data_IF_091303156983
#
_entry.id   IF_091303156983
#
_cell.length_a   1.000
_cell.length_b   1.000
_cell.length_c   1.000
_cell.angle_alpha   90.00
_cell.angle_beta   90.00
_cell.angle_gamma   90.00
#
_symmetry.space_group_name_H-M   'P 1'
#
loop_
_entity.id
_entity.type
_entity.pdbx_description
1 polymer ?
#
# COMPACT_ATOMS: atom_id res chain seq x y z
N UNK A 1 23.09 27.01 -5.39
CA UNK A 1 23.20 27.32 -3.68
C UNK A 1 23.92 25.89 -3.08
N UNK A 2 24.95 26.30 -2.37
CA UNK A 2 25.59 24.75 -1.88
C UNK A 2 25.15 25.14 -0.42
N UNK A 3 23.75 24.51 0.32
CA UNK A 3 24.00 24.27 1.84
C UNK A 3 24.93 24.19 2.85
N UNK A 4 25.31 24.74 3.66
CA UNK A 4 26.30 24.48 4.57
C UNK A 4 25.97 23.83 5.40
N UNK A 5 26.52 22.34 5.92
CA UNK A 5 25.87 21.41 6.48
C UNK A 5 25.50 21.96 8.04
N UNK A 6 24.57 21.72 8.68
CA UNK A 6 24.18 22.57 9.84
C UNK A 6 25.20 22.55 11.16
N UNK A 7 26.30 21.96 10.79
CA UNK A 7 27.01 21.93 12.04
C UNK A 7 28.77 22.24 11.73
N UNK A 8 28.47 23.09 10.40
CA UNK A 8 29.68 24.35 9.96
C UNK A 8 29.39 25.24 10.68
N UNK A 9 28.32 25.50 11.28
CA UNK A 9 28.32 27.07 11.72
C UNK A 9 28.99 27.57 13.06
N UNK A 10 29.54 26.51 13.62
CA UNK A 10 30.27 26.70 14.64
C UNK A 10 31.67 26.73 14.46
N UNK A 11 32.29 25.69 13.89
CA UNK A 11 33.92 25.31 13.05
C UNK A 11 33.72 24.43 12.11
N UNK A 12 34.86 24.36 11.08
CA UNK A 12 35.00 23.73 10.41
C UNK A 12 34.88 22.08 11.00
N UNK A 13 34.26 21.31 9.93
CA UNK A 13 34.22 20.02 10.73
C UNK A 13 34.21 19.36 12.21
N UNK A 14 33.61 20.83 12.92
CA UNK A 14 32.74 20.97 14.15
C UNK A 14 32.66 19.49 14.70
N UNK A 15 31.92 18.54 13.89
CA UNK A 15 31.02 17.19 14.70
C UNK A 15 32.39 15.85 14.65
N UNK A 16 32.64 16.14 13.66
CA UNK A 16 33.99 15.15 13.27
C UNK A 16 35.03 15.55 14.33
N UNK A 17 35.59 16.58 14.60
CA UNK A 17 36.12 17.28 15.84
C UNK A 17 35.79 16.13 17.34
N UNK A 18 34.01 16.31 17.52
CA UNK A 18 33.65 15.88 18.64
C UNK A 18 33.63 14.73 18.88
N UNK A 19 33.60 13.53 17.51
CA UNK A 19 33.28 12.33 17.83
C UNK A 19 34.79 11.51 17.68
N UNK A 20 35.55 12.34 17.27
CA UNK A 20 36.44 11.49 17.07
C UNK A 20 37.18 11.77 18.67
N UNK A 21 37.36 12.83 18.93
CA UNK A 21 38.01 13.02 20.88
C UNK A 21 37.48 12.15 21.46
N UNK A 22 35.47 12.00 21.33
CA UNK A 22 35.00 10.75 21.86
C UNK A 22 35.50 9.42 21.11
N UNK A 23 35.81 8.98 20.49
CA UNK A 23 36.48 7.97 20.27
C UNK A 23 37.69 7.76 20.97
N UNK A 24 38.85 8.28 20.78
CA UNK A 24 39.81 8.53 21.00
C UNK A 24 39.91 8.20 23.01
N UNK A 25 38.99 8.74 23.37
CA UNK A 25 38.83 9.19 25.03
C UNK A 25 38.05 7.59 25.38
N UNK A 26 37.30 6.86 24.57
CA UNK A 26 36.88 5.83 24.79
C UNK A 26 37.57 4.11 24.79
N UNK A 27 38.20 4.55 23.80
CA UNK A 27 39.84 3.53 22.95
C UNK A 27 40.48 3.47 24.31
N UNK A 28 41.04 4.61 24.89
CA UNK A 28 41.83 4.68 26.35
C UNK A 28 41.45 3.75 27.33
N UNK A 29 40.01 4.60 27.49
CA UNK A 29 39.16 4.17 29.03
C UNK A 29 38.94 2.65 29.02
N UNK A 30 38.72 1.86 27.77
CA UNK A 30 38.43 0.44 27.51
C UNK A 30 39.71 -0.30 27.48
N UNK A 31 40.77 0.35 27.09
CA UNK A 31 41.89 -0.02 26.33
C UNK A 31 41.95 -1.40 25.32
N UNK A 32 40.94 -0.64 24.05
CA UNK A 32 40.20 -1.44 22.84
C UNK A 32 40.74 -0.51 22.02
N UNK A 33 42.14 -0.43 20.97
CA UNK A 33 42.71 0.07 20.28
C UNK A 33 42.23 0.30 18.84
N UNK A 34 41.08 -0.50 18.93
CA UNK A 34 40.12 -0.89 17.58
C UNK A 34 39.06 -0.10 17.36
N UNK A 35 38.69 0.70 18.29
CA UNK A 35 37.57 1.48 18.25
C UNK A 35 38.11 2.57 17.17
N UNK A 36 39.09 3.51 17.85
CA UNK A 36 39.73 4.09 16.91
C UNK A 36 41.01 4.16 15.99
N UNK A 37 40.96 4.44 14.58
CA UNK A 37 41.76 4.62 13.98
C UNK A 37 41.52 6.13 12.94
N UNK A 38 43.13 6.53 12.97
CA UNK A 38 43.09 7.56 12.04
C UNK A 38 42.82 7.56 10.70
N UNK A 39 42.69 6.53 9.98
CA UNK A 39 42.23 7.01 8.57
C UNK A 39 41.31 6.19 8.54
N UNK A 40 39.92 5.35 9.46
CA UNK A 40 38.95 5.25 9.62
C UNK A 40 38.18 5.37 10.87
N UNK A 41 37.58 6.51 11.37
CA UNK A 41 37.09 6.46 12.96
C UNK A 41 36.17 5.59 13.07
N UNK A 42 35.89 5.44 13.99
CA UNK A 42 34.54 4.47 14.53
C UNK A 42 34.10 3.35 13.24
N UNK A 43 35.28 2.95 12.42
CA UNK A 43 34.71 1.63 11.50
C UNK A 43 35.08 0.27 11.55
N UNK A 44 35.07 -0.24 12.00
CA UNK A 44 35.50 -1.94 12.26
C UNK A 44 35.44 -3.00 10.92
N UNK A 45 36.38 -4.10 11.12
CA UNK A 45 36.07 -4.74 10.06
C UNK A 45 35.26 -6.00 10.61
N UNK A 46 33.96 -6.57 10.08
CA UNK A 46 33.35 -7.34 9.74
C UNK A 46 33.27 -8.79 9.18
N UNK A 47 33.11 -9.68 9.44
CA UNK A 47 32.95 -10.42 8.75
C UNK A 47 31.10 -11.41 8.45
N UNK A 48 31.50 -11.61 7.25
CA UNK A 48 30.11 -12.42 6.86
C UNK A 48 29.47 -13.43 7.09
N UNK A 49 28.45 -13.61 8.29
CA UNK A 49 27.99 -14.87 8.97
C UNK A 49 27.92 -15.95 8.13
N UNK A 50 27.21 -15.68 7.08
CA UNK A 50 27.21 -16.89 5.87
C UNK A 50 28.11 -17.34 4.98
N UNK A 51 29.06 -16.62 5.09
CA UNK A 51 30.43 -17.41 4.43
C UNK A 51 32.06 -17.60 4.90
N UNK A 52 32.07 -16.35 6.41
CA UNK A 52 32.95 -16.06 6.96
C UNK A 52 34.58 -15.68 6.20
N UNK A 53 34.09 -14.90 5.28
CA UNK A 53 35.12 -13.74 4.69
C UNK A 53 34.85 -12.36 5.20
N UNK A 54 35.83 -11.89 5.44
CA UNK A 54 35.79 -10.37 5.89
C UNK A 54 35.40 -9.88 4.94
N UNK A 55 34.01 -8.11 5.43
CA UNK A 55 33.44 -7.23 4.36
C UNK A 55 34.90 -6.64 3.78
N UNK A 56 34.66 -6.24 2.30
CA UNK A 56 35.64 -5.45 1.62
C UNK A 56 35.97 -3.41 2.24
N UNK A 57 35.17 -3.48 2.85
CA UNK A 57 34.83 -2.28 3.32
C UNK A 57 34.76 -2.12 5.01
N UNK A 58 35.54 -1.28 5.70
CA UNK A 58 35.08 -0.95 7.16
C UNK A 58 33.74 -0.93 7.45
N UNK A 59 32.86 -0.95 8.16
CA UNK A 59 31.46 -1.19 8.55
C UNK A 59 31.68 -0.28 9.89
N UNK A 60 30.43 0.81 10.42
CA UNK A 60 30.30 1.66 11.57
C UNK A 60 29.63 0.88 11.87
N UNK A 61 29.72 0.54 13.48
CA UNK A 61 29.27 -0.29 13.93
C UNK A 61 28.94 0.48 15.55
N UNK A 62 27.79 0.54 16.06
CA UNK A 62 27.73 1.43 17.11
C UNK A 62 26.13 0.85 17.91
N UNK A 63 25.95 1.39 19.60
CA UNK A 63 25.30 1.31 20.19
C UNK A 63 23.79 2.77 19.77
N UNK A 64 22.98 2.02 19.00
CA UNK A 64 21.74 3.04 18.30
C UNK A 64 20.91 2.86 18.89
N UNK A 65 19.90 4.00 19.74
CA UNK A 65 18.56 3.94 20.28
C UNK A 65 17.55 3.64 19.38
N UNK A 66 16.60 2.49 19.00
CA UNK A 66 15.99 2.21 18.14
C UNK A 66 14.57 2.03 18.71
N UNK A 67 13.84 2.87 18.10
CA UNK A 67 11.98 2.76 18.48
C UNK A 67 11.31 1.92 17.61
N UNK A 68 10.55 0.70 18.23
CA UNK A 68 9.28 0.17 17.73
C UNK A 68 8.09 1.21 17.57
N UNK A 69 7.72 1.53 16.57
CA UNK A 69 6.68 2.30 16.60
C UNK A 69 5.36 1.65 16.34
N UNK A 70 4.08 1.97 17.08
CA UNK A 70 2.99 1.24 16.78
C UNK A 70 2.43 0.56 15.93
N UNK A 71 2.51 1.32 14.54
CA UNK A 71 1.96 0.66 13.45
C UNK A 71 2.87 -0.62 12.88
N UNK A 72 2.10 -1.50 13.40
CA UNK A 72 2.65 -2.73 12.92
C UNK A 72 1.65 -3.40 11.35
N UNK A 73 2.00 -4.55 11.06
CA UNK A 73 1.53 -4.85 9.71
C UNK A 73 0.38 -5.89 10.17
N UNK A 74 0.32 -6.32 11.39
CA UNK A 74 -0.55 -7.52 11.45
C UNK A 74 -1.48 -6.85 12.11
N UNK A 75 -1.63 -5.38 12.14
CA UNK A 75 -3.03 -4.68 11.72
C UNK A 75 -3.28 -3.58 11.09
N UNK A 76 -2.28 -4.02 9.92
CA UNK A 76 -3.41 -3.70 8.32
C UNK A 76 -3.23 -4.72 7.71
N UNK A 77 -2.50 -6.00 7.55
CA UNK A 77 -3.59 -6.72 7.08
C UNK A 77 -4.61 -7.11 6.47
N UNK A 78 -5.41 -6.75 5.92
CA UNK A 78 -7.30 -7.06 5.38
C UNK A 78 -7.35 -7.81 4.36
N UNK A 79 -8.41 -8.79 4.24
CA UNK A 79 -8.59 -9.57 3.01
C UNK A 79 -10.28 -9.92 3.26
N UNK A 80 -11.46 -9.92 2.01
CA UNK A 80 -12.74 -10.08 1.73
C UNK A 80 -13.09 -10.76 0.69
N UNK A 81 -13.58 -12.15 1.12
CA UNK A 81 -14.25 -12.75 -0.05
C UNK A 81 -15.69 -12.39 -0.15
N UNK A 82 -16.38 -12.48 0.72
CA UNK A 82 -17.75 -11.76 0.72
C UNK A 82 -18.44 -11.17 1.80
N UNK A 83 -19.35 -10.31 2.40
CA UNK A 83 -19.74 -9.42 3.80
C UNK A 83 -20.32 -8.73 3.20
N UNK A 84 -20.85 -7.53 4.29
CA UNK A 84 -21.99 -7.10 4.13
C UNK A 84 -21.85 -5.79 3.34
N UNK A 85 -23.25 -5.27 2.45
CA UNK A 85 -23.53 -4.44 1.58
C UNK A 85 -24.15 -3.40 2.30
N UNK A 86 -24.27 -2.15 1.67
CA UNK A 86 -25.14 -0.93 1.60
C UNK A 86 -26.49 -1.05 1.49
N UNK A 87 -27.48 -0.91 2.21
CA UNK A 87 -28.76 -0.73 1.95
C UNK A 87 -29.21 -0.25 0.48
N UNK A 88 -28.90 0.90 -0.22
CA UNK A 88 -29.15 1.64 -0.99
C UNK A 88 -28.05 1.43 -2.10
N UNK A 89 -26.97 1.60 -2.06
CA UNK A 89 -26.25 1.32 -3.24
C UNK A 89 -26.04 -0.25 -3.79
N UNK A 90 -26.19 -1.14 -3.05
CA UNK A 90 -25.97 -2.35 -2.99
C UNK A 90 -24.09 -2.64 -2.99
N UNK A 91 -23.21 -2.13 -2.69
CA UNK A 91 -21.94 -1.94 -3.20
C UNK A 91 -21.94 -2.31 -1.69
N UNK A 92 -19.93 -3.01 -1.33
CA UNK A 92 -19.58 -3.25 0.24
C UNK A 92 -19.35 -2.23 0.28
N UNK A 93 -19.27 -2.71 1.98
CA UNK A 93 -19.04 -1.63 3.17
C UNK A 93 -17.78 -1.25 3.01
N UNK A 94 -17.30 0.03 3.39
CA UNK A 94 -16.24 0.36 3.46
C UNK A 94 -15.49 0.39 4.79
N UNK A 95 -13.75 -0.10 5.04
CA UNK A 95 -13.38 -0.08 6.76
C UNK A 95 -13.01 -1.45 6.89
N UNK A 96 -12.11 -1.71 7.59
CA UNK A 96 -11.78 -2.92 8.07
C UNK A 96 -12.64 -3.38 9.08
N UNK A 97 -13.09 -2.66 10.08
CA UNK A 97 -13.90 -3.50 11.21
C UNK A 97 -15.18 -4.10 11.12
N UNK A 98 -15.85 -3.77 9.56
CA UNK A 98 -17.04 -3.92 9.16
C UNK A 98 -16.78 -5.09 7.92
N UNK A 99 -15.29 -5.45 7.60
CA UNK A 99 -15.10 -6.59 6.68
C UNK A 99 -15.28 -5.93 5.45
N UNK A 100 -14.89 -4.61 5.36
CA UNK A 100 -15.16 -3.55 4.48
C UNK A 100 -14.56 -4.35 2.67
N UNK A 101 -14.95 -3.64 1.78
CA UNK A 101 -14.20 -3.75 0.34
C UNK A 101 -13.35 -3.02 0.43
N UNK A 102 -12.28 -2.76 -0.60
CA UNK A 102 -11.55 -1.57 -1.19
C UNK A 102 -11.69 -0.96 -2.23
N UNK A 103 -11.75 0.33 -2.12
CA UNK A 103 -12.28 0.97 -3.17
C UNK A 103 -11.48 0.65 -4.11
N UNK A 104 -12.12 0.24 -5.86
CA UNK A 104 -12.22 0.74 -6.98
C UNK A 104 -12.26 2.27 -6.98
N UNK A 105 -11.08 2.88 -7.32
CA UNK A 105 -11.95 4.39 -7.84
C UNK A 105 -11.43 4.79 -9.60
N UNK A 106 -11.66 5.79 -9.61
CA UNK A 106 -11.43 6.42 -11.25
C UNK A 106 -9.93 6.20 -11.71
N UNK A 107 -9.14 6.09 -10.88
CA UNK A 107 -8.10 6.00 -11.33
C UNK A 107 -7.37 4.63 -11.90
N UNK A 108 -8.23 3.69 -11.31
CA UNK A 108 -7.90 2.14 -11.16
C UNK A 108 -8.84 1.64 -12.48
N UNK A 109 -9.80 2.22 -12.77
CA UNK A 109 -10.58 1.87 -13.87
C UNK A 109 -10.15 2.69 -14.82
N UNK A 110 -9.53 3.30 -15.11
CA UNK A 110 -8.23 4.36 -15.90
C UNK A 110 -7.65 3.39 -15.93
N UNK A 111 -6.35 2.28 -15.28
CA UNK A 111 -5.86 1.45 -15.70
C UNK A 111 -5.99 0.57 -16.50
N UNK A 112 -7.58 -0.61 -15.71
CA UNK A 112 -8.06 -1.43 -16.75
C UNK A 112 -8.25 -1.46 -17.86
N UNK A 113 -8.94 0.08 -18.11
CA UNK A 113 -9.10 0.46 -19.56
C UNK A 113 -7.82 0.90 -20.62
N UNK A 114 -6.72 1.02 -19.83
CA UNK A 114 -5.90 1.79 -20.53
C UNK A 114 -5.02 0.19 -21.64
N UNK A 115 -5.50 -1.04 -20.46
CA UNK A 115 -4.88 -2.69 -20.79
C UNK A 115 -5.94 -3.15 -21.69
N UNK A 116 -6.57 -2.33 -21.66
CA UNK A 116 -7.33 -3.13 -22.74
C UNK A 116 -8.53 -4.16 -21.63
N UNK A 117 -8.81 -4.35 -20.41
CA UNK A 117 -9.19 -5.42 -19.71
C UNK A 117 -10.75 -5.21 -19.65
N UNK A 118 -11.43 -5.60 -20.75
CA UNK A 118 -12.20 -5.07 -20.72
C UNK A 118 -13.61 -6.29 -19.43
N UNK A 119 -13.36 -7.06 -19.77
CA UNK A 119 -14.05 -8.41 -18.70
C UNK A 119 -13.69 -7.91 -17.17
N UNK A 120 -12.66 -7.92 -16.78
CA UNK A 120 -12.24 -7.65 -15.90
C UNK A 120 -12.58 -6.46 -15.27
N UNK A 121 -13.06 -5.33 -15.97
CA UNK A 121 -13.27 -4.09 -16.10
C UNK A 121 -14.73 -4.15 -14.90
N UNK A 122 -15.44 -5.15 -16.35
CA UNK A 122 -16.89 -5.73 -16.13
C UNK A 122 -17.56 -5.93 -14.82
N UNK A 123 -16.43 -7.36 -14.63
CA UNK A 123 -16.74 -7.84 -13.35
C UNK A 123 -16.49 -7.19 -12.20
N UNK A 124 -15.39 -6.34 -11.97
CA UNK A 124 -15.31 -4.92 -10.77
C UNK A 124 -16.35 -4.02 -10.46
N UNK A 125 -17.14 -4.14 -12.12
CA UNK A 125 -18.20 -2.78 -11.77
C UNK A 125 -19.37 -3.65 -11.42
N UNK A 126 -19.32 -4.85 -11.60
CA UNK A 126 -20.62 -5.95 -11.54
C UNK A 126 -21.18 -6.62 -10.43
N UNK A 127 -20.42 -7.84 -10.47
CA UNK A 127 -20.92 -9.44 -9.86
C UNK A 127 -19.65 -8.83 -8.83
N UNK A 128 -18.93 -8.17 -8.64
CA UNK A 128 -17.85 -8.00 -7.38
C UNK A 128 -18.32 -6.72 -6.33
N UNK A 129 -19.49 -6.01 -7.04
CA UNK A 129 -19.72 -4.37 -6.59
C UNK A 129 -20.90 -4.64 -6.19
N UNK A 130 -22.02 -4.38 -7.03
CA UNK A 130 -23.76 -3.98 -6.68
C UNK A 130 -24.42 -4.72 -7.79
N UNK A 131 -23.87 -5.94 -8.65
CA UNK A 131 -25.21 -6.57 -9.56
C UNK A 131 -25.56 -7.87 -8.41
N UNK A 132 -26.73 -7.55 -7.48
CA UNK A 132 -27.11 -8.49 -6.49
C UNK A 132 -27.51 -9.50 -7.18
N UNK A 133 -28.02 -10.42 -8.21
CA UNK A 133 -28.62 -11.22 -8.97
C UNK A 133 -26.89 -11.93 -9.19
N UNK A 134 -26.00 -11.13 -10.26
CA UNK A 134 -24.92 -11.73 -10.87
C UNK A 134 -24.22 -12.15 -9.91
N UNK A 135 -23.86 -11.55 -8.25
CA UNK A 135 -23.15 -11.78 -7.92
C UNK A 135 -23.45 -13.06 -6.81
N UNK A 136 -24.69 -13.59 -6.71
CA UNK A 136 -25.38 -14.88 -6.04
C UNK A 136 -25.07 -15.74 -6.91
N UNK A 137 -25.45 -15.90 -8.38
CA UNK A 137 -24.95 -16.85 -9.03
C UNK A 137 -23.06 -16.95 -8.92
N UNK A 138 -22.82 -16.18 -9.49
CA UNK A 138 -21.38 -16.46 -9.45
C UNK A 138 -20.62 -16.79 -8.42
N UNK A 139 -20.70 -16.66 -7.06
CA UNK A 139 -20.67 -17.55 -5.98
C UNK A 139 -21.20 -19.42 -5.77
N UNK A 140 -22.22 -19.19 -6.14
CA UNK A 140 -23.12 -20.38 -6.60
C UNK A 140 -22.09 -21.53 -7.93
N UNK A 141 -21.84 -20.63 -8.21
CA UNK A 141 -21.08 -21.44 -9.57
C UNK A 141 -19.34 -21.58 -9.59
N UNK A 142 -19.13 -20.50 -8.73
CA UNK A 142 -17.97 -20.91 -8.26
C UNK A 142 -17.49 -22.07 -7.08
N UNK A 143 -18.78 -22.26 -6.30
CA UNK A 143 -18.72 -23.18 -5.51
C UNK A 143 -19.13 -24.74 -6.09
N UNK A 144 -19.44 -24.77 -7.52
CA UNK A 144 -20.47 -26.02 -8.38
C UNK A 144 -18.76 -26.42 -9.37
N UNK A 145 -17.89 -25.09 -9.70
CA UNK A 145 -16.79 -25.54 -10.40
C UNK A 145 -17.51 -24.95 -11.93
N UNK A 146 -18.27 -24.11 -12.07
CA UNK A 146 -18.97 -23.82 -13.39
C UNK A 146 -18.70 -22.83 -13.90
N UNK A 147 -18.06 -22.64 -15.11
CA UNK A 147 -17.68 -21.14 -15.21
C UNK A 147 -19.00 -20.50 -16.09
N UNK A 148 -20.01 -20.20 -15.82
CA UNK A 148 -21.26 -19.43 -15.96
C UNK A 148 -21.00 -17.71 -15.45
N UNK A 149 -21.30 -16.64 -16.30
CA UNK A 149 -20.59 -15.49 -16.10
C UNK A 149 -21.39 -14.64 -16.81
N UNK A 150 -22.88 -14.26 -16.15
CA UNK A 150 -23.73 -13.21 -17.11
C UNK A 150 -23.39 -12.13 -15.79
N UNK A 151 -23.05 -10.98 -16.71
CA UNK A 151 -23.00 -9.33 -15.40
C UNK A 151 -24.76 -9.05 -16.02
N UNK A 152 -25.37 -8.47 -15.38
CA UNK A 152 -26.24 -7.65 -15.40
C UNK A 152 -26.35 -6.10 -14.85
N UNK A 153 -27.21 -5.98 -15.00
CA UNK A 153 -27.25 -4.06 -14.83
C UNK A 153 -26.51 -3.75 -13.00
N UNK A 154 -25.74 -2.99 -12.81
CA UNK A 154 -25.51 -2.68 -11.67
C UNK A 154 -26.88 -1.50 -11.01
N UNK A 155 -26.48 -2.16 -9.79
CA UNK A 155 -27.95 -1.57 -8.51
C UNK A 155 -27.88 -0.01 -8.53
N UNK A 156 -26.45 0.30 -8.80
CA UNK A 156 -26.27 1.99 -8.78
C UNK A 156 -26.89 2.67 -10.06
N UNK A 157 -26.59 1.83 -11.04
CA UNK A 157 -27.95 2.73 -12.05
C UNK A 157 -28.35 2.39 -12.21
N UNK A 158 -29.43 1.49 -11.44
CA UNK A 158 -30.81 1.84 -10.88
C UNK A 158 -31.19 2.85 -9.57
N UNK A 159 -30.44 3.14 -9.25
CA UNK A 159 -30.43 4.10 -8.20
C UNK A 159 -30.28 5.12 -8.60
N UNK A 160 -29.41 5.63 -9.82
CA UNK A 160 -29.37 6.32 -10.34
C UNK A 160 -30.78 7.16 -11.16
N UNK A 161 -31.60 6.13 -11.98
CA UNK A 161 -32.57 6.67 -12.86
C UNK A 161 -33.62 7.33 -11.89
N UNK A 162 -33.73 6.29 -10.64
CA UNK A 162 -35.01 6.82 -9.79
C UNK A 162 -34.49 7.98 -8.95
N UNK A 163 -33.39 8.46 -8.79
CA UNK A 163 -32.73 9.21 -8.14
C UNK A 163 -33.43 10.76 -9.37
N UNK A 164 -32.91 10.41 -10.63
CA UNK A 164 -33.03 11.17 -12.32
C UNK A 164 -34.42 12.09 -11.80
N UNK A 165 -35.54 10.95 -11.87
CA UNK A 165 -36.99 10.47 -11.92
C UNK A 165 -37.62 11.15 -10.82
N UNK A 166 -36.88 10.71 -9.39
CA UNK A 166 -37.22 12.22 -8.19
C UNK A 166 -37.31 13.52 -8.35
N UNK A 167 -36.44 13.82 -9.61
CA UNK A 167 -36.18 15.40 -9.60
C UNK A 167 -37.25 15.85 -11.22
N UNK A 168 -38.31 14.95 -11.69
CA UNK A 168 -39.08 14.94 -12.44
C UNK A 168 -38.87 14.98 -13.77
N UNK A 169 -37.51 14.82 -14.22
CA UNK A 169 -37.17 14.20 -15.18
C UNK A 169 -37.21 12.82 -15.75
N UNK A 170 -37.86 12.04 -17.24
CA UNK A 170 -37.65 10.99 -17.57
C UNK A 170 -36.15 10.73 -17.92
N UNK A 171 -35.83 9.22 -17.49
CA UNK A 171 -35.04 8.53 -18.19
C UNK A 171 -35.43 6.77 -18.34
N UNK A 172 -35.04 6.66 -19.69
CA UNK A 172 -35.82 5.27 -20.43
C UNK A 172 -34.49 4.49 -20.92
N UNK A 173 -34.33 3.59 -20.63
CA UNK A 173 -33.16 2.75 -21.60
C UNK A 173 -34.55 2.59 -23.01
N UNK A 174 -33.97 2.75 -24.19
CA UNK A 174 -34.44 2.65 -25.42
C UNK A 174 -34.03 1.71 -25.89
N UNK A 175 -34.64 0.88 -26.61
CA UNK A 175 -33.43 -0.19 -27.70
C UNK A 175 -33.55 0.26 -28.87
N UNK A 176 -32.45 -0.07 -29.69
CA UNK A 176 -31.74 0.40 -30.70
C UNK A 176 -33.00 0.62 -31.68
N UNK A 177 -34.20 -0.15 -31.94
CA UNK A 177 -34.95 -0.68 -32.87
C UNK A 177 -36.71 -0.04 -32.81
N UNK A 178 -36.69 0.86 -31.81
CA UNK A 178 -37.79 1.74 -31.57
C UNK A 178 -37.89 2.83 -32.57
N UNK A 179 -36.86 3.77 -32.50
CA UNK A 179 -37.06 4.89 -33.65
C UNK A 179 -36.84 5.45 -35.21
N UNK A 180 -37.76 4.68 -35.28
CA UNK A 180 -38.06 4.85 -37.13
C UNK A 180 -39.84 5.15 -37.03
#
# INVERSE_FOLDING_TARGET
FKILPFDEMYSPEASRSLINTKLIHAAKLKNEPWLFNKNTPGRISLVDGRTGYKFDNLVLVGKSYIVKLIHQVDDKIHARSTGPYSLITQQPLGGRSRQGGQRFGEMEVWALEAYGAAYTLQEMLTVKSDDVAGRTKVYESIVKGEDNFEAGVPESFNVLVKEVRGLGLNMELLDAEEDE
#
